data_IF_010504553192
#
_entry.id   IF_010504553192
#
_cell.length_a   1.000
_cell.length_b   1.000
_cell.length_c   1.000
_cell.angle_alpha   90.00
_cell.angle_beta   90.00
_cell.angle_gamma   90.00
#
_symmetry.space_group_name_H-M   'P 1'
#
loop_
_entity.id
_entity.type
_entity.pdbx_description
1 polymer ?
#
# COMPACT_ATOMS: atom_id res chain seq x y z
N UNK A 1 -68.07 30.52 50.87
CA UNK A 1 -67.18 30.52 50.08
C UNK A 1 -66.02 30.13 49.95
N UNK A 2 -65.85 28.59 49.34
CA UNK A 2 -65.26 27.50 49.32
C UNK A 2 -64.05 27.74 48.13
N UNK A 3 -62.73 27.95 48.41
CA UNK A 3 -61.55 28.15 48.10
C UNK A 3 -60.68 26.80 47.60
N UNK A 4 -60.89 26.93 45.95
CA UNK A 4 -60.06 25.95 45.69
C UNK A 4 -58.81 25.97 45.24
N UNK A 5 -57.88 25.26 45.67
CA UNK A 5 -56.56 25.29 45.87
C UNK A 5 -55.98 24.34 44.91
N UNK A 6 -55.87 24.90 43.25
CA UNK A 6 -55.00 24.48 42.11
C UNK A 6 -53.79 23.80 42.58
N UNK A 7 -53.40 22.63 43.11
CA UNK A 7 -51.92 21.88 42.79
C UNK A 7 -51.10 21.63 41.05
N UNK A 8 -50.48 22.62 40.67
CA UNK A 8 -49.83 22.65 39.89
C UNK A 8 -48.06 21.51 40.11
N UNK A 9 -48.66 20.36 39.30
CA UNK A 9 -47.40 19.57 39.26
C UNK A 9 -46.71 19.65 38.03
N UNK A 10 -45.30 20.14 38.32
CA UNK A 10 -44.01 20.64 37.11
C UNK A 10 -43.94 18.82 36.95
N UNK A 11 -44.07 18.43 36.38
CA UNK A 11 -43.37 17.24 35.97
C UNK A 11 -41.86 17.40 35.35
N UNK A 12 -41.12 17.27 36.10
CA UNK A 12 -39.41 17.50 35.00
C UNK A 12 -39.17 16.29 34.37
N UNK A 13 -39.41 16.48 32.45
CA UNK A 13 -39.01 15.28 32.01
C UNK A 13 -37.42 15.42 31.62
N UNK A 14 -36.98 14.26 32.38
CA UNK A 14 -35.20 13.92 32.44
C UNK A 14 -35.17 13.37 30.99
N UNK A 15 -34.77 14.23 29.91
CA UNK A 15 -34.87 13.70 28.71
C UNK A 15 -33.08 13.16 28.52
N UNK A 16 -32.96 11.70 28.96
CA UNK A 16 -31.78 10.97 28.64
C UNK A 16 -30.83 11.23 27.09
N UNK A 17 -30.10 12.00 26.63
CA UNK A 17 -29.79 11.50 25.38
C UNK A 17 -28.90 10.29 25.48
N UNK A 18 -28.92 9.57 25.06
CA UNK A 18 -28.72 8.21 24.79
C UNK A 18 -27.51 8.65 23.96
N UNK A 19 -26.83 9.09 23.92
CA UNK A 19 -25.02 9.11 23.08
C UNK A 19 -24.89 7.82 22.79
N UNK A 20 -25.28 7.01 21.88
CA UNK A 20 -24.86 5.88 21.38
C UNK A 20 -22.99 5.99 20.38
N UNK A 21 -22.39 5.21 20.69
CA UNK A 21 -20.87 5.76 19.87
C UNK A 21 -20.76 5.95 18.27
N UNK A 22 -21.11 6.63 17.95
CA UNK A 22 -21.61 6.65 16.39
C UNK A 22 -20.04 5.94 15.54
N UNK A 23 -20.58 4.88 15.27
CA UNK A 23 -19.01 4.03 14.56
C UNK A 23 -19.51 4.99 13.11
N UNK A 24 -18.40 5.63 12.72
CA UNK A 24 -17.73 6.28 11.19
C UNK A 24 -18.34 5.41 10.16
N UNK A 25 -19.16 4.94 9.97
CA UNK A 25 -19.35 4.03 8.21
C UNK A 25 -18.35 4.66 7.68
N UNK A 26 -16.67 3.84 6.92
CA UNK A 26 -16.33 4.28 6.41
C UNK A 26 -16.72 4.13 5.06
N UNK A 27 -16.91 5.43 4.39
CA UNK A 27 -17.58 6.10 3.01
C UNK A 27 -16.97 4.68 1.86
N UNK A 28 -17.21 4.18 1.37
CA UNK A 28 -17.09 3.22 -0.11
C UNK A 28 -15.97 4.42 -0.84
N UNK A 29 -15.33 3.97 -1.57
CA UNK A 29 -13.92 4.79 -2.60
C UNK A 29 -14.77 5.17 -3.82
N UNK A 30 -14.89 6.59 -3.89
CA UNK A 30 -15.54 6.82 -4.80
C UNK A 30 -15.54 5.82 -6.74
N UNK A 31 -16.05 6.08 -7.21
CA UNK A 31 -16.59 5.09 -8.61
C UNK A 31 -15.75 5.98 -9.81
N UNK A 32 -15.55 6.94 -9.34
CA UNK A 32 -14.69 7.89 -10.62
C UNK A 32 -13.70 8.75 -9.60
N UNK A 33 -12.38 8.85 -9.84
CA UNK A 33 -11.21 9.69 -9.19
C UNK A 33 -11.25 10.98 -10.28
N UNK A 34 -10.50 11.60 -9.73
CA UNK A 34 -10.50 13.39 -9.97
C UNK A 34 -10.24 13.46 -11.44
N UNK A 35 -8.91 12.28 -11.77
CA UNK A 35 -7.99 12.26 -13.31
C UNK A 35 -9.20 11.29 -14.23
N UNK A 36 -10.52 11.30 -14.20
CA UNK A 36 -10.91 10.47 -14.91
C UNK A 36 -10.87 8.71 -14.72
N UNK A 37 -10.35 8.45 -14.01
CA UNK A 37 -9.93 7.07 -13.79
C UNK A 37 -11.19 6.49 -12.72
N UNK A 38 -11.48 5.05 -13.34
CA UNK A 38 -13.01 4.60 -12.83
C UNK A 38 -12.52 3.34 -12.47
N UNK A 39 -13.47 2.89 -11.39
CA UNK A 39 -13.16 1.80 -10.33
C UNK A 39 -12.94 0.56 -10.64
N UNK A 40 -12.08 -0.32 -11.16
CA UNK A 40 -11.95 -1.80 -11.10
C UNK A 40 -12.67 -2.68 -10.24
N UNK A 41 -13.75 -2.85 -10.14
CA UNK A 41 -14.40 -4.12 -9.28
C UNK A 41 -13.35 -5.22 -9.45
N UNK A 42 -13.97 -6.26 -7.93
CA UNK A 42 -13.27 -7.65 -7.88
C UNK A 42 -11.25 -7.40 -8.16
N UNK A 43 -11.07 -6.48 -8.41
CA UNK A 43 -9.44 -6.68 -8.51
C UNK A 43 -8.77 -7.16 -7.14
N UNK A 44 -7.37 -8.11 -7.91
CA UNK A 44 -6.69 -8.86 -7.04
C UNK A 44 -5.47 -7.64 -5.93
N UNK A 45 -6.20 -6.39 -6.36
CA UNK A 45 -5.57 -5.05 -4.90
C UNK A 45 -6.24 -4.80 -4.58
N UNK A 46 -6.40 -4.37 -3.11
CA UNK A 46 -7.32 -3.54 -2.19
C UNK A 46 -8.21 -2.58 -3.10
N UNK A 47 -7.65 -2.02 -3.87
CA UNK A 47 -8.37 -0.54 -4.73
C UNK A 47 -7.39 -0.50 -5.93
N UNK A 48 -8.36 -0.48 -7.27
CA UNK A 48 -7.72 0.17 -8.46
C UNK A 48 -8.46 0.78 -9.30
N UNK A 49 -7.95 1.34 -9.92
CA UNK A 49 -8.32 2.61 -10.88
C UNK A 49 -8.28 2.54 -12.24
N UNK A 50 -8.49 2.44 -13.33
CA UNK A 50 -8.29 2.24 -14.83
C UNK A 50 -9.19 3.43 -15.67
N UNK A 51 -8.18 4.11 -16.48
CA UNK A 51 -8.98 4.62 -17.69
C UNK A 51 -9.67 3.70 -18.46
N UNK A 52 -11.27 3.39 -18.93
CA UNK A 52 -12.28 2.80 -19.62
C UNK A 52 -11.12 2.53 -20.76
N UNK A 53 -10.79 3.76 -21.36
CA UNK A 53 -10.10 3.48 -22.69
C UNK A 53 -8.81 3.02 -22.90
N UNK A 54 -8.43 2.77 -21.65
CA UNK A 54 -6.73 2.58 -21.86
C UNK A 54 -6.77 0.83 -22.34
N UNK A 55 -5.98 0.50 -23.77
CA UNK A 55 -5.30 -0.84 -23.35
C UNK A 55 -3.93 -0.57 -23.37
N UNK A 56 -3.48 -1.85 -22.21
CA UNK A 56 -2.68 -2.22 -21.80
C UNK A 56 -1.34 -3.66 -23.08
N UNK A 57 -2.52 -3.58 -24.21
CA UNK A 57 -2.31 -4.91 -25.00
C UNK A 57 -0.52 -4.41 -25.93
N UNK A 58 -1.36 -3.41 -26.19
CA UNK A 58 0.51 -2.54 -27.05
C UNK A 58 1.51 -2.44 -26.27
N UNK A 59 1.57 -2.65 -25.47
CA UNK A 59 2.92 -2.45 -24.07
C UNK A 59 3.19 -3.84 -23.77
N UNK A 60 4.93 -3.75 -24.50
CA UNK A 60 6.06 -4.98 -24.36
C UNK A 60 6.78 -4.56 -24.18
N UNK A 61 7.51 -3.14 -23.25
CA UNK A 61 8.23 -2.89 -22.42
C UNK A 61 8.07 -2.23 -21.63
N UNK A 62 8.73 -1.80 -20.32
CA UNK A 62 8.29 -1.41 -18.92
C UNK A 62 9.24 -0.39 -18.49
N UNK A 63 9.23 0.99 -18.30
CA UNK A 63 9.83 1.48 -18.11
C UNK A 63 9.88 2.01 -16.23
N UNK A 64 10.33 1.82 -15.05
CA UNK A 64 10.45 1.49 -14.14
C UNK A 64 11.13 2.50 -13.07
N UNK A 65 10.59 3.73 -12.87
CA UNK A 65 11.30 4.52 -11.93
C UNK A 65 11.87 4.00 -10.93
N UNK A 66 12.15 4.96 -10.34
CA UNK A 66 12.67 4.33 -8.14
C UNK A 66 11.50 4.68 -7.11
N UNK A 67 11.46 3.25 -6.61
CA UNK A 67 10.61 3.14 -5.62
C UNK A 67 10.33 4.69 -4.57
N UNK A 68 9.50 5.36 -4.55
CA UNK A 68 9.64 6.78 -3.43
C UNK A 68 8.77 5.50 -2.32
N UNK A 69 9.59 6.17 -1.12
CA UNK A 69 9.86 5.47 0.37
C UNK A 69 9.21 6.22 0.98
N UNK A 70 8.10 5.96 1.86
CA UNK A 70 7.48 6.83 3.01
C UNK A 70 7.04 5.40 4.32
N UNK A 71 8.09 6.33 5.60
CA UNK A 71 7.34 5.60 6.74
C UNK A 71 5.77 5.81 7.17
N UNK A 72 5.25 4.47 8.11
CA UNK A 72 3.86 5.22 8.30
C UNK A 72 4.07 6.44 9.46
N UNK A 73 2.72 7.58 9.50
CA UNK A 73 3.27 8.10 10.57
C UNK A 73 3.95 7.90 11.99
N UNK A 74 4.77 8.65 12.41
CA UNK A 74 4.81 8.57 14.01
C UNK A 74 5.48 6.85 13.92
N UNK A 75 5.95 6.31 13.51
CA UNK A 75 6.80 4.92 12.83
C UNK A 75 7.73 5.41 13.87
N UNK A 76 8.92 6.13 13.77
CA UNK A 76 10.15 6.65 14.35
C UNK A 76 9.51 7.00 16.06
N UNK A 77 8.48 7.66 16.35
CA UNK A 77 8.66 8.15 17.74
C UNK A 77 7.87 7.02 18.04
N UNK A 78 6.99 6.02 17.42
CA UNK A 78 6.45 4.52 18.07
C UNK A 78 7.59 3.84 18.74
N UNK A 79 8.96 3.61 18.03
CA UNK A 79 10.07 2.67 18.32
C UNK A 79 10.63 3.33 19.40
N UNK A 80 10.44 4.54 19.99
CA UNK A 80 11.20 5.30 21.11
C UNK A 80 10.75 4.94 22.18
N UNK A 81 9.55 4.86 21.99
CA UNK A 81 8.25 4.33 23.34
C UNK A 81 8.63 2.93 23.93
N UNK A 82 9.01 1.95 23.26
CA UNK A 82 9.31 0.41 23.69
C UNK A 82 10.26 -0.07 23.37
N UNK A 83 11.17 0.22 23.06
CA UNK A 83 12.59 0.04 22.80
C UNK A 83 13.77 0.73 23.28
N UNK A 84 14.83 -0.03 23.65
CA UNK A 84 16.53 0.80 24.19
C UNK A 84 16.98 1.02 22.92
N UNK A 85 15.94 0.96 21.20
CA UNK A 85 16.66 1.08 20.03
C UNK A 85 16.55 2.69 19.71
N UNK A 86 17.36 3.34 19.10
CA UNK A 86 17.03 4.95 18.76
C UNK A 86 17.71 4.92 17.65
N UNK A 87 16.53 5.27 17.01
CA UNK A 87 16.11 5.42 15.30
C UNK A 87 16.49 6.73 14.86
N UNK A 88 17.25 6.42 14.30
CA UNK A 88 17.96 8.15 13.51
C UNK A 88 17.48 8.36 12.23
N UNK A 89 17.40 9.20 11.40
CA UNK A 89 17.08 9.87 10.46
C UNK A 89 17.72 9.10 9.46
N UNK A 90 19.64 8.90 9.74
CA UNK A 90 20.03 8.36 8.76
C UNK A 90 19.94 7.00 8.59
N UNK A 91 19.48 6.37 9.51
CA UNK A 91 18.98 4.68 9.66
C UNK A 91 17.85 4.66 8.80
N UNK A 92 16.56 6.06 8.66
CA UNK A 92 15.33 5.74 8.14
C UNK A 92 15.75 6.22 6.91
N UNK A 93 16.81 6.96 6.66
CA UNK A 93 17.25 7.57 5.17
C UNK A 93 17.97 6.05 4.57
N UNK A 94 19.00 5.54 5.07
CA UNK A 94 19.13 3.60 4.55
C UNK A 94 18.35 2.90 4.60
N UNK A 95 17.49 2.99 5.03
CA UNK A 95 16.11 1.93 5.17
C UNK A 95 15.15 2.19 3.52
N UNK A 96 14.81 3.43 3.40
CA UNK A 96 14.58 4.23 2.17
C UNK A 96 15.14 3.81 1.07
N UNK A 97 16.12 3.98 1.08
CA UNK A 97 17.28 3.90 0.00
C UNK A 97 17.29 2.03 -0.63
N UNK A 98 17.19 1.17 0.82
CA UNK A 98 16.92 -0.55 0.50
C UNK A 98 15.80 -0.74 0.39
N UNK A 99 14.99 -0.54 0.73
CA UNK A 99 13.47 -0.56 0.08
C UNK A 99 13.57 -0.35 -1.36
N UNK A 100 13.78 0.80 -1.75
CA UNK A 100 13.54 1.53 -2.72
C UNK A 100 14.46 0.55 -4.01
N UNK A 101 15.89 0.28 -3.92
CA UNK A 101 16.21 -0.90 -3.97
C UNK A 101 15.69 -2.04 -4.42
N UNK A 102 15.37 -2.67 -3.27
CA UNK A 102 14.44 -4.05 -3.73
C UNK A 102 13.84 -4.27 -4.34
N UNK A 103 12.83 -3.28 -4.55
CA UNK A 103 11.51 -2.81 -5.16
C UNK A 103 11.93 -3.05 -6.56
N UNK A 104 12.87 -2.24 -7.10
CA UNK A 104 13.57 -2.21 -8.43
C UNK A 104 14.19 -3.51 -8.95
N UNK A 105 15.01 -3.81 -7.89
CA UNK A 105 15.34 -5.67 -8.24
C UNK A 105 14.56 -6.31 -8.55
N UNK A 106 13.24 -6.84 -7.47
CA UNK A 106 12.43 -7.59 -7.68
C UNK A 106 11.33 -7.74 -8.62
N UNK A 107 10.89 -6.30 -9.17
CA UNK A 107 9.78 -6.16 -10.38
C UNK A 107 10.60 -5.69 -11.50
N UNK A 108 11.50 -5.77 -11.48
CA UNK A 108 12.59 -5.74 -13.17
C UNK A 108 12.57 -7.76 -13.15
N UNK A 109 13.08 -8.31 -12.46
CA UNK A 109 13.32 -9.77 -12.65
C UNK A 109 11.61 -10.30 -12.84
N UNK A 110 11.00 -9.99 -11.82
CA UNK A 110 9.66 -10.45 -12.23
C UNK A 110 8.74 -9.94 -13.59
N UNK A 111 9.45 -9.08 -14.31
CA UNK A 111 9.21 -8.30 -15.66
C UNK A 111 9.77 -9.20 -16.52
N UNK A 112 10.92 -9.13 -16.44
CA UNK A 112 11.88 -9.72 -17.42
C UNK A 112 11.52 -11.09 -17.55
N UNK A 113 11.78 -11.79 -16.94
CA UNK A 113 11.07 -13.24 -16.58
C UNK A 113 9.85 -13.50 -17.29
N UNK A 114 9.26 -12.52 -16.97
CA UNK A 114 7.30 -12.51 -18.01
C UNK A 114 7.38 -12.03 -19.10
N UNK A 115 9.01 -11.53 -19.87
CA UNK A 115 9.26 -11.61 -21.09
C UNK A 115 8.73 -9.17 -21.01
N UNK A 116 8.56 -9.28 -20.41
CA UNK A 116 8.38 -7.51 -20.44
C UNK A 116 9.90 -6.80 -19.81
N UNK A 117 10.45 -6.56 -20.91
CA UNK A 117 12.03 -6.16 -20.66
C UNK A 117 12.01 -4.30 -19.95
N UNK A 118 12.77 -4.23 -19.06
CA UNK A 118 12.66 -3.02 -18.28
C UNK A 118 13.69 -2.11 -19.17
N UNK A 119 13.58 -0.81 -19.64
CA UNK A 119 14.57 -0.47 -20.10
C UNK A 119 14.30 1.24 -19.72
N UNK A 120 15.24 2.22 -20.31
CA UNK A 120 15.19 3.21 -19.40
C UNK A 120 15.03 4.74 -20.40
N UNK A 121 14.49 4.46 -21.84
CA UNK A 121 13.95 4.73 -22.43
C UNK A 121 12.27 4.96 -22.68
N UNK A 122 11.96 5.92 -23.08
CA UNK A 122 10.20 6.27 -22.95
C UNK A 122 10.10 5.18 -25.06
N UNK A 123 8.92 5.31 -25.25
CA UNK A 123 8.58 4.43 -26.52
C UNK A 123 7.14 4.01 -26.66
N UNK A 124 6.68 3.80 -27.95
CA UNK A 124 5.54 3.95 -27.61
C UNK A 124 4.72 2.35 -27.85
N UNK A 125 6.09 1.58 -27.43
CA UNK A 125 5.78 0.08 -26.68
C UNK A 125 5.54 0.31 -25.47
N UNK A 126 6.15 1.16 -24.90
CA UNK A 126 6.87 1.24 -23.05
C UNK A 126 5.81 1.90 -22.22
N UNK A 127 5.39 0.95 -21.17
CA UNK A 127 4.65 1.39 -20.25
C UNK A 127 5.27 2.10 -18.88
N UNK A 128 5.31 3.32 -18.70
CA UNK A 128 6.15 3.87 -17.79
C UNK A 128 5.19 4.03 -16.08
N UNK A 129 5.93 2.95 -14.96
CA UNK A 129 5.83 3.02 -13.77
C UNK A 129 6.49 3.71 -12.92
N UNK A 130 5.36 4.09 -12.05
CA UNK A 130 5.65 4.71 -11.00
C UNK A 130 5.41 4.70 -9.63
N UNK A 131 6.17 3.97 -8.75
CA UNK A 131 5.90 3.50 -7.72
C UNK A 131 6.26 4.09 -6.58
N UNK A 132 5.63 3.81 -5.63
CA UNK A 132 5.61 4.09 -4.05
C UNK A 132 5.30 3.32 -3.23
N UNK A 133 6.05 3.01 -1.72
CA UNK A 133 5.88 2.47 -0.94
C UNK A 133 5.66 3.32 0.18
N UNK A 134 4.28 3.20 0.94
CA UNK A 134 3.66 4.39 1.80
C UNK A 134 3.39 3.66 2.50
N UNK A 135 3.37 3.95 4.08
CA UNK A 135 3.19 3.50 5.52
C UNK A 135 3.97 2.17 5.94
N UNK A 136 5.43 2.48 5.55
CA UNK A 136 6.31 1.08 5.67
C UNK A 136 6.93 1.09 7.77
N UNK A 137 6.28 0.01 8.01
CA UNK A 137 6.05 -0.38 9.08
C UNK A 137 6.81 -1.06 9.63
N UNK A 138 8.03 -1.30 9.51
CA UNK A 138 8.76 -2.46 10.00
C UNK A 138 8.72 -2.81 11.32
N UNK A 139 9.17 -3.96 11.69
CA UNK A 139 8.84 -4.27 13.41
C UNK A 139 10.10 -4.57 14.06
N UNK A 140 11.07 -4.50 13.45
CA UNK A 140 12.48 -4.72 13.56
C UNK A 140 13.54 -3.92 12.99
N UNK A 141 13.61 -2.49 12.86
CA UNK A 141 14.34 -1.53 12.29
C UNK A 141 15.98 -1.97 12.24
N UNK A 142 16.52 -2.30 11.08
CA UNK A 142 17.72 -2.43 10.63
C UNK A 142 18.60 -1.02 11.37
N UNK A 143 19.17 -0.98 12.94
CA UNK A 143 19.98 0.26 13.53
C UNK A 143 20.83 -0.70 13.37
N UNK A 144 22.19 0.65 12.94
CA UNK A 144 23.66 0.26 13.57
C UNK A 144 24.43 -0.01 14.86
N UNK A 145 23.15 -0.28 15.78
CA UNK A 145 23.78 0.08 17.43
C UNK A 145 24.52 -1.66 17.31
N UNK A 146 25.86 -1.27 18.11
CA UNK A 146 26.58 -3.10 18.47
C UNK A 146 25.59 -3.53 19.55
N UNK A 147 25.43 -4.42 19.58
CA UNK A 147 24.38 -4.93 20.40
C UNK A 147 23.55 -6.17 19.96
N UNK A 148 23.65 -7.38 20.35
CA UNK A 148 22.83 -8.29 20.08
C UNK A 148 21.77 -8.16 20.61
N UNK A 149 21.06 -7.34 20.30
CA UNK A 149 19.20 -7.74 21.00
C UNK A 149 18.50 -8.40 20.35
N UNK A 150 18.08 -9.46 20.62
CA UNK A 150 17.03 -10.54 19.68
C UNK A 150 16.10 -9.85 19.85
N UNK A 151 15.24 -9.35 18.81
CA UNK A 151 13.59 -9.17 19.17
C UNK A 151 12.91 -10.05 18.68
N UNK A 152 12.33 -10.90 19.06
CA UNK A 152 10.98 -11.87 18.56
C UNK A 152 9.84 -10.84 18.44
N UNK A 153 9.26 -10.74 17.13
CA UNK A 153 7.69 -10.45 16.85
C UNK A 153 7.23 -11.66 15.99
N UNK A 154 5.77 -11.24 15.93
CA UNK A 154 5.12 -12.13 15.66
C UNK A 154 4.80 -11.68 14.16
N UNK A 155 5.72 -10.51 13.22
CA UNK A 155 5.99 -10.67 12.21
C UNK A 155 6.70 -9.08 11.86
N UNK A 156 7.34 -9.23 10.48
CA UNK A 156 8.25 -8.28 10.17
C UNK A 156 8.49 -7.33 10.17
N UNK A 157 6.43 -6.86 9.71
CA UNK A 157 5.86 -5.49 9.85
C UNK A 157 4.83 -5.75 8.30
N UNK A 158 4.25 -4.18 8.18
CA UNK A 158 3.58 -3.92 6.74
C UNK A 158 3.71 -3.06 6.19
N UNK A 159 3.30 -2.77 4.94
CA UNK A 159 3.68 -1.81 3.77
C UNK A 159 2.47 -1.61 3.10
N UNK A 160 2.46 -0.12 2.30
CA UNK A 160 1.35 -0.43 1.18
C UNK A 160 2.07 -0.05 0.06
N UNK A 161 1.90 -0.54 -1.30
CA UNK A 161 2.19 -0.02 -2.34
C UNK A 161 1.07 1.18 -3.18
N UNK A 162 1.28 1.77 -3.96
CA UNK A 162 0.94 2.88 -4.78
C UNK A 162 1.43 2.87 -5.82
N UNK A 163 1.04 2.39 -6.92
CA UNK A 163 1.68 2.91 -8.41
C UNK A 163 1.00 2.88 -9.57
N UNK A 164 1.32 3.84 -10.02
CA UNK A 164 0.64 4.62 -11.41
C UNK A 164 1.32 3.95 -12.18
N UNK A 165 0.24 4.14 -13.44
CA UNK A 165 0.75 3.16 -14.91
C UNK A 165 0.69 4.62 -15.96
N UNK A 166 1.90 4.66 -16.67
CA UNK A 166 1.13 5.95 -17.59
C UNK A 166 1.74 4.83 -19.28
N UNK A 167 1.22 6.10 -20.38
CA UNK A 167 2.30 5.78 -21.30
C UNK A 167 3.36 6.63 -21.59
N UNK A 168 4.28 5.92 -21.81
CA UNK A 168 5.49 6.38 -21.60
C UNK A 168 6.26 7.84 -22.16
N UNK A 169 5.03 8.05 -23.61
CA UNK A 169 5.49 9.15 -24.77
C UNK A 169 4.41 10.05 -24.35
N UNK A 170 2.89 10.16 -24.11
CA UNK A 170 2.01 10.92 -23.70
C UNK A 170 2.33 11.05 -22.35
N UNK A 171 2.04 10.76 -21.27
CA UNK A 171 1.89 10.94 -20.10
C UNK A 171 0.93 10.77 -19.65
N UNK A 172 0.16 10.30 -20.06
CA UNK A 172 -1.65 9.70 -19.91
C UNK A 172 -1.61 8.88 -18.97
N UNK A 173 -2.31 8.80 -17.51
CA UNK A 173 -2.59 7.83 -16.60
C UNK A 173 -3.33 7.01 -17.39
N UNK A 174 -3.10 5.50 -17.29
CA UNK A 174 -3.95 4.53 -17.70
C UNK A 174 -4.37 3.86 -16.69
N UNK A 175 -3.41 3.86 -14.94
CA UNK A 175 -3.96 3.04 -14.20
C UNK A 175 -3.89 3.59 -12.87
N UNK A 176 -4.14 3.48 -11.93
CA UNK A 176 -3.49 3.28 -10.32
C UNK A 176 -3.90 2.60 -9.42
N UNK A 177 -3.21 2.13 -8.55
CA UNK A 177 -3.18 1.03 -7.43
C UNK A 177 -2.84 1.23 -6.35
N UNK A 178 -3.77 0.56 -5.50
CA UNK A 178 -3.35 1.01 -3.89
C UNK A 178 -3.57 -0.72 -3.30
N UNK A 179 -3.08 -1.46 -2.36
CA UNK A 179 -2.54 -2.25 -1.58
C UNK A 179 -2.04 -2.88 -0.19
N UNK A 180 -2.21 -3.24 0.41
CA UNK A 180 -1.46 -3.33 1.69
C UNK A 180 -1.33 -4.68 1.98
N UNK A 181 -0.09 -4.95 2.56
CA UNK A 181 0.10 -6.76 2.95
C UNK A 181 1.17 -6.63 3.81
N UNK A 182 1.23 -7.43 4.83
CA UNK A 182 1.90 -7.23 5.85
C UNK A 182 2.68 -8.80 5.42
N UNK A 183 3.38 -9.45 6.49
CA UNK A 183 3.83 -10.51 6.79
C UNK A 183 3.22 -11.22 7.60
N UNK A 184 1.88 -12.21 6.68
CA UNK A 184 0.97 -12.61 7.41
C UNK A 184 1.35 -14.32 7.97
N UNK A 185 2.48 -14.30 8.43
CA UNK A 185 2.67 -15.88 8.91
C UNK A 185 2.60 -15.66 10.18
N UNK A 186 1.32 -15.39 10.57
CA UNK A 186 0.87 -15.85 11.86
C UNK A 186 1.15 -16.95 12.33
N UNK A 187 1.56 -18.11 12.26
CA UNK A 187 1.07 -19.33 12.66
C UNK A 187 1.24 -19.39 14.10
N UNK A 188 1.36 -18.98 14.94
CA UNK A 188 1.35 -18.80 16.53
C UNK A 188 2.93 -19.09 17.27
N UNK A 189 3.63 -18.80 16.54
CA UNK A 189 4.98 -18.61 16.91
C UNK A 189 5.92 -17.43 16.24
N UNK A 190 6.41 -16.60 17.79
CA UNK A 190 7.33 -15.73 17.55
C UNK A 190 8.40 -15.94 16.19
N UNK A 191 8.58 -15.44 15.44
CA UNK A 191 9.52 -15.34 14.71
C UNK A 191 10.77 -14.21 14.84
N UNK A 192 12.07 -14.91 14.88
CA UNK A 192 13.23 -13.74 14.77
C UNK A 192 13.03 -12.71 14.09
N UNK A 193 12.96 -11.33 14.18
CA UNK A 193 13.02 -10.02 13.66
C UNK A 193 14.75 -9.99 13.40
N UNK A 194 15.25 -9.72 12.60
CA UNK A 194 16.20 -9.25 12.19
C UNK A 194 16.24 -9.04 10.26
N UNK A 195 17.44 -7.50 10.14
CA UNK A 195 17.33 -7.47 8.78
C UNK A 195 17.03 -8.76 7.94
N UNK A 196 17.63 -9.92 7.90
CA UNK A 196 17.57 -11.07 7.27
C UNK A 196 16.33 -11.49 6.81
N UNK A 197 15.35 -11.50 8.13
CA UNK A 197 13.90 -11.70 7.68
C UNK A 197 13.04 -10.67 7.43
N UNK A 198 13.02 -9.40 7.98
CA UNK A 198 12.44 -8.25 7.23
C UNK A 198 12.69 -8.46 5.77
N UNK A 199 14.00 -8.49 5.03
CA UNK A 199 14.18 -8.31 3.82
C UNK A 199 13.77 -9.35 3.05
N UNK A 200 13.27 -10.62 3.75
CA UNK A 200 12.77 -11.86 3.28
C UNK A 200 11.25 -11.55 2.75
N UNK A 201 10.72 -11.33 4.33
CA UNK A 201 9.46 -10.71 4.13
C UNK A 201 9.14 -9.97 3.23
N UNK A 202 9.61 -8.48 2.61
CA UNK A 202 9.48 -7.80 2.08
C UNK A 202 9.54 -8.03 0.64
N UNK A 203 10.61 -8.70 0.26
CA UNK A 203 10.81 -9.80 -0.84
C UNK A 203 9.70 -10.04 -1.07
N UNK A 204 8.85 -11.16 -0.64
CA UNK A 204 7.89 -12.20 -0.97
C UNK A 204 6.59 -11.40 -1.38
N UNK A 205 6.29 -9.80 -0.33
CA UNK A 205 5.17 -9.11 -0.86
C UNK A 205 5.60 -8.57 -1.96
N UNK A 206 6.63 -7.85 -2.03
CA UNK A 206 7.16 -7.56 -3.52
C UNK A 206 6.97 -8.51 -4.86
N UNK A 207 7.20 -9.36 -4.45
CA UNK A 207 7.10 -10.46 -5.92
C UNK A 207 5.44 -10.75 -5.91
N UNK A 208 4.57 -10.56 -5.02
CA UNK A 208 3.27 -11.00 -5.06
C UNK A 208 2.54 -9.84 -6.02
N UNK A 209 3.04 -8.29 -5.56
CA UNK A 209 2.73 -7.42 -6.62
C UNK A 209 3.16 -7.26 -7.92
N UNK A 210 4.09 -7.90 -7.61
CA UNK A 210 4.93 -7.60 -9.77
C UNK A 210 4.33 -8.57 -10.07
N UNK A 211 4.19 -9.78 -9.68
CA UNK A 211 3.21 -10.92 -10.51
C UNK A 211 1.77 -10.62 -10.54
N UNK A 212 1.22 -9.96 -9.90
CA UNK A 212 -0.04 -9.27 -10.32
C UNK A 212 -0.34 -8.42 -11.21
N UNK A 213 0.68 -7.78 -11.22
CA UNK A 213 0.90 -6.45 -12.25
C UNK A 213 1.48 -7.38 -13.95
N UNK A 214 2.16 -8.59 -13.37
CA UNK A 214 2.53 -9.04 -14.74
C UNK A 214 1.22 -10.04 -15.46
N UNK A 215 0.78 -10.53 -14.48
CA UNK A 215 -0.96 -11.07 -14.93
C UNK A 215 -1.64 -10.06 -15.71
N UNK A 216 -2.17 -8.96 -15.15
CA UNK A 216 -2.92 -7.93 -15.70
C UNK A 216 -1.92 -7.68 -16.84
N UNK A 217 -1.15 -7.40 -17.17
CA UNK A 217 -0.06 -7.48 -18.85
C UNK A 217 -0.48 -8.04 -19.74
N UNK A 218 -0.13 -9.34 -19.20
CA UNK A 218 -0.51 -10.87 -19.93
C UNK A 218 -1.57 -11.09 -20.64
N UNK A 219 -3.13 -10.95 -19.36
CA UNK A 219 -4.15 -10.43 -19.57
C UNK A 219 -4.55 -9.54 -20.51
N UNK A 220 -4.11 -8.35 -20.61
CA UNK A 220 -4.28 -6.61 -21.79
C UNK A 220 -3.69 -8.00 -22.76
N UNK A 221 -2.59 -8.48 -23.05
CA UNK A 221 -1.71 -8.50 -24.23
C UNK A 221 -2.92 -10.17 -25.40
N UNK A 222 -3.49 -11.13 -23.76
CA UNK A 222 -4.12 -11.90 -24.84
C UNK A 222 -5.61 -11.36 -25.15
N UNK A 223 -6.13 -10.05 -24.71
CA UNK A 223 -7.91 -9.73 -25.25
C UNK A 223 -7.39 -9.20 -26.11
N UNK A 224 -5.60 -8.38 -26.92
CA UNK A 224 -5.42 -7.76 -27.92
C UNK A 224 -5.21 -8.95 -29.24
N UNK A 225 -4.74 -9.97 -28.54
CA UNK A 225 -4.32 -11.30 -29.83
C UNK A 225 -6.19 -11.67 -29.97
N UNK A 226 -6.88 -12.01 -29.21
CA UNK A 226 -8.14 -12.21 -29.65
C UNK A 226 -8.88 -11.43 -30.80
N UNK A 227 -9.22 -10.14 -30.39
CA UNK A 227 -9.66 -8.92 -31.49
C UNK A 227 -9.13 -8.81 -32.47
N UNK A 228 -8.06 -9.20 -33.05
CA UNK A 228 -7.28 -9.51 -34.14
C UNK A 228 -8.03 -10.21 -35.32
#
# INVERSE_FOLDING_TARGET
>A
MKHLKITIYIGLAFFMFFSGPVFAKKEPPPQVTVDGLVLVPDSKLALVYADPEADLGPYTKVKLLDAAVAFKKNWARNQRSGSAIRVTSNDMDRMKATMSKEFTEVFTQVLEDGGYPVVEESGEDVLLLRPAIINLNPNAPDTRQAGMTEIYVASAGDMSLYIELYDSQTGDIMAKALDRRGDGRNHGFYTWANSATNKAASKRILKGWAMILLDALNEAKQREVADR
#
